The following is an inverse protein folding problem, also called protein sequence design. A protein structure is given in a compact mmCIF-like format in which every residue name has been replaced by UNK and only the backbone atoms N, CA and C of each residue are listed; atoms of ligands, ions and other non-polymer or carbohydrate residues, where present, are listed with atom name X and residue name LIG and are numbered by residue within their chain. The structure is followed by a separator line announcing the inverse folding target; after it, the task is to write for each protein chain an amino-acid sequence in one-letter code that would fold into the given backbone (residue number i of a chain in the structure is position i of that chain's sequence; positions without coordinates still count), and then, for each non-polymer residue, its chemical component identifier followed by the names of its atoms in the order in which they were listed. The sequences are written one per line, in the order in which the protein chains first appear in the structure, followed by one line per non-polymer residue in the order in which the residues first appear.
data_IF_398336282162
#
_entry.id   IF_398336282162
#
_cell.length_a   1.000
_cell.length_b   1.000
_cell.length_c   1.000
_cell.angle_alpha   90.00
_cell.angle_beta   90.00
_cell.angle_gamma   90.00
#
_symmetry.space_group_name_H-M   'P 1'
#
loop_
_entity.id
_entity.type
_entity.pdbx_description
1 polymer ?
#
# COMPACT_ATOMS: atom_id res chain seq x y z
N UNK A 1 7.83 3.76 -7.92
CA UNK A 1 7.19 2.41 -7.60
C UNK A 1 6.10 0.93 -8.38
N UNK A 2 5.29 1.42 -9.15
CA UNK A 2 4.48 0.84 -10.28
C UNK A 2 5.21 1.00 -11.45
N UNK A 3 5.32 2.24 -12.48
CA UNK A 3 6.56 2.46 -13.61
C UNK A 3 7.94 1.78 -13.56
N UNK A 4 8.16 1.71 -12.20
CA UNK A 4 10.01 1.27 -12.36
C UNK A 4 9.56 -0.12 -12.34
N UNK A 5 8.74 -0.85 -11.21
CA UNK A 5 8.66 -2.25 -11.83
C UNK A 5 8.64 -2.93 -12.98
N UNK A 6 7.58 -2.07 -14.09
CA UNK A 6 7.01 -2.39 -15.27
C UNK A 6 8.31 -2.27 -16.48
N UNK A 7 9.10 -0.89 -15.65
CA UNK A 7 10.38 -0.49 -16.67
C UNK A 7 11.47 -1.94 -16.13
N UNK A 8 11.79 -2.12 -15.07
CA UNK A 8 12.29 -2.99 -14.77
C UNK A 8 12.64 -5.13 -14.78
N UNK A 9 11.10 -4.70 -14.95
CA UNK A 9 11.05 -6.35 -15.60
C UNK A 9 10.45 -6.48 -16.82
N UNK A 10 10.17 -5.52 -17.40
CA UNK A 10 9.14 -6.33 -18.90
C UNK A 10 9.53 -4.61 -19.90
N UNK A 11 10.91 -4.00 -19.33
CA UNK A 11 11.26 -2.98 -20.25
C UNK A 11 10.30 -1.40 -20.70
N UNK A 12 9.35 -1.65 -20.16
CA UNK A 12 7.91 -0.22 -20.40
C UNK A 12 8.57 0.75 -19.85
N UNK A 13 8.10 1.83 -20.34
CA UNK A 13 8.23 2.75 -19.90
C UNK A 13 6.82 3.83 -20.08
N UNK A 14 6.46 4.52 -19.34
CA UNK A 14 5.30 4.78 -18.95
C UNK A 14 4.29 5.58 -19.73
N UNK A 15 5.03 6.19 -21.04
CA UNK A 15 4.65 6.21 -21.81
C UNK A 15 4.02 4.85 -22.98
N UNK A 16 4.51 3.85 -22.91
CA UNK A 16 4.40 2.26 -23.83
C UNK A 16 3.18 1.71 -23.63
N UNK A 17 2.23 2.24 -22.42
CA UNK A 17 1.22 1.68 -22.16
C UNK A 17 -0.35 2.19 -21.16
N UNK A 18 -1.33 2.08 -21.37
CA UNK A 18 -2.29 2.55 -21.18
C UNK A 18 -2.64 2.55 -19.26
N UNK A 19 -2.69 4.06 -18.60
CA UNK A 19 -2.14 3.62 -17.15
C UNK A 19 -3.08 5.19 -16.88
N UNK A 20 -4.09 4.59 -15.71
CA UNK A 20 -5.29 5.83 -15.10
C UNK A 20 -4.53 6.52 -13.86
N UNK A 21 -4.32 7.75 -13.43
CA UNK A 21 -3.97 8.34 -12.57
C UNK A 21 -5.14 8.87 -11.62
N UNK A 22 -5.46 8.31 -10.50
CA UNK A 22 -6.15 8.51 -9.62
C UNK A 22 -5.40 9.25 -8.28
N UNK A 23 -5.79 9.92 -8.17
CA UNK A 23 -5.19 11.16 -6.53
C UNK A 23 -6.21 10.55 -5.42
N UNK A 24 -6.31 9.28 -4.81
CA UNK A 24 -7.26 8.78 -3.92
C UNK A 24 -6.59 7.32 -3.64
N UNK A 25 -6.30 7.38 -2.33
CA UNK A 25 -5.67 5.69 -2.09
C UNK A 25 -6.61 4.73 -2.16
N UNK A 26 -8.25 5.46 -1.76
CA UNK A 26 -9.54 4.57 -1.22
C UNK A 26 -9.90 4.11 -2.56
N UNK A 27 -10.41 5.27 -3.50
CA UNK A 27 -10.71 5.41 -5.32
C UNK A 27 -9.77 4.23 -6.07
N UNK A 28 -8.72 4.55 -5.94
CA UNK A 28 -7.44 3.82 -6.24
C UNK A 28 -7.82 2.26 -6.40
N UNK A 29 -7.99 1.75 -5.17
CA UNK A 29 -8.09 0.27 -4.55
C UNK A 29 -9.53 0.13 -5.59
N UNK A 30 -10.28 0.59 -5.12
CA UNK A 30 -11.87 0.50 -5.70
C UNK A 30 -11.66 -0.10 -6.99
N UNK A 31 -10.84 1.19 -7.67
CA UNK A 31 -10.76 0.91 -9.51
C UNK A 31 -10.07 -0.43 -9.63
N UNK A 32 -9.15 -1.00 -8.85
CA UNK A 32 -8.12 -2.51 -8.95
C UNK A 32 -9.89 -3.34 -8.74
N UNK A 33 -10.38 -3.13 -7.58
CA UNK A 33 -11.37 -4.03 -6.79
C UNK A 33 -12.20 -4.23 -7.98
N UNK A 34 -12.37 -3.09 -8.51
CA UNK A 34 -13.86 -3.41 -9.77
C UNK A 34 -13.48 -3.60 -11.15
N UNK A 35 -12.07 -3.88 -11.44
CA UNK A 35 -11.32 -4.47 -12.52
C UNK A 35 -11.08 -3.42 -13.70
N UNK A 36 -10.85 -2.17 -13.22
CA UNK A 36 -10.78 -1.03 -13.86
C UNK A 36 -9.12 -0.95 -14.41
N UNK A 37 -8.58 -1.79 -13.68
CA UNK A 37 -7.49 -1.87 -14.08
C UNK A 37 -6.42 -2.52 -13.29
N UNK A 38 -4.83 -2.85 -13.25
CA UNK A 38 -4.13 -3.33 -12.22
C UNK A 38 -3.15 -2.68 -11.35
N UNK A 39 -2.75 -3.18 -9.86
CA UNK A 39 -1.81 -1.83 -9.25
C UNK A 39 -1.03 -2.31 -8.02
N UNK A 40 -0.35 -1.50 -7.45
CA UNK A 40 0.82 -1.91 -6.05
C UNK A 40 -0.52 -1.02 -5.40
N UNK A 41 -1.13 -2.07 -4.79
CA UNK A 41 -2.01 -1.58 -3.33
C UNK A 41 -1.46 -2.15 -2.04
N UNK A 42 -1.39 -1.32 -0.53
CA UNK A 42 -1.36 -1.86 0.66
C UNK A 42 -2.25 -2.95 1.13
N UNK A 43 -1.16 -3.97 1.58
CA UNK A 43 -1.70 -5.14 2.20
C UNK A 43 -2.66 -5.00 2.93
N UNK A 44 -3.16 -3.73 4.02
CA UNK A 44 -3.78 -3.01 4.80
C UNK A 44 -5.42 -2.81 4.49
N UNK A 45 -5.22 -2.54 3.11
CA UNK A 45 -6.28 -1.90 1.89
C UNK A 45 -7.76 -3.31 1.55
N UNK A 46 -6.54 -4.10 1.46
CA UNK A 46 -6.98 -5.09 0.40
C UNK A 46 -7.35 -7.03 1.27
N UNK A 47 -6.73 -6.68 2.48
CA UNK A 47 -6.59 -7.80 2.66
C UNK A 47 -8.05 -8.93 3.19
N UNK A 48 -9.51 -8.23 3.92
CA UNK A 48 -10.49 -8.85 3.40
C UNK A 48 -10.91 -8.85 2.60
N UNK A 49 -10.66 -8.33 1.30
CA UNK A 49 -10.93 -8.49 -0.10
C UNK A 49 -10.29 -9.51 -1.09
N UNK A 50 -8.93 -10.00 -0.44
CA UNK A 50 -8.31 -11.00 -1.14
C UNK A 50 -8.90 -12.19 -0.56
N UNK A 51 -9.14 -12.17 0.64
CA UNK A 51 -9.40 -13.77 1.70
C UNK A 51 -10.80 -14.02 0.52
N UNK A 52 -11.34 -13.20 0.16
CA UNK A 52 -12.62 -13.19 -1.02
C UNK A 52 -12.53 -13.66 -1.99
N UNK A 53 -11.01 -14.06 -2.47
CA UNK A 53 -10.44 -14.35 -3.90
C UNK A 53 -11.06 -13.41 -5.06
N UNK A 54 -11.18 -11.85 -4.66
CA UNK A 54 -11.52 -10.72 -5.45
C UNK A 54 -10.40 -10.54 -5.87
N UNK A 55 -9.22 -10.50 -5.47
CA UNK A 55 -8.08 -10.25 -5.65
C UNK A 55 -6.94 -11.24 -6.71
N UNK A 56 -5.89 -11.11 -7.24
CA UNK A 56 -4.90 -12.52 -7.72
C UNK A 56 -3.95 -11.38 -8.06
N UNK A 57 -2.77 -11.47 -6.90
CA UNK A 57 -1.58 -11.32 -7.02
C UNK A 57 -0.63 -11.56 -8.44
N UNK A 58 -0.39 -10.84 -9.13
CA UNK A 58 -0.17 -10.86 -10.57
C UNK A 58 1.09 -10.74 -10.80
N UNK A 59 2.52 -10.23 -10.08
CA UNK A 59 3.30 -10.10 -9.79
C UNK A 59 4.79 -10.03 -8.40
N UNK A 60 4.54 -11.12 -8.03
CA UNK A 60 5.29 -11.14 -6.80
C UNK A 60 6.09 -10.22 -6.69
N UNK A 61 7.76 -10.90 -7.31
CA UNK A 61 8.48 -9.84 -7.41
C UNK A 61 8.44 -8.34 -7.36
N UNK A 62 7.58 -7.89 -7.28
CA UNK A 62 7.21 -6.69 -7.37
C UNK A 62 6.64 -6.24 -5.94
N UNK A 63 6.30 -7.13 -5.17
CA UNK A 63 6.21 -6.68 -3.71
C UNK A 63 6.96 -5.89 -2.85
N UNK A 64 6.27 -4.94 -2.33
CA UNK A 64 7.25 -3.58 -1.62
C UNK A 64 6.79 -3.29 -0.35
N UNK A 65 8.11 -3.93 0.84
CA UNK A 65 8.21 -3.42 1.86
C UNK A 65 8.61 -1.90 2.16
N UNK A 66 7.34 -1.13 3.24
CA UNK A 66 7.63 0.05 2.69
C UNK A 66 7.87 0.52 4.00
N UNK A 67 9.03 0.97 4.93
CA UNK A 67 9.54 1.77 6.26
C UNK A 67 8.56 2.92 6.39
N UNK A 68 7.88 2.74 7.56
CA UNK A 68 6.85 4.35 8.12
C UNK A 68 7.81 4.20 9.50
N UNK A 69 7.95 5.90 9.28
CA UNK A 69 8.20 6.58 10.39
C UNK A 69 7.73 7.26 11.40
N UNK A 70 7.34 7.28 12.48
CA UNK A 70 6.60 8.49 13.05
C UNK A 70 7.84 9.51 13.94
N UNK A 71 7.49 10.70 12.86
CA UNK A 71 8.35 11.39 13.45
C UNK A 71 7.82 12.75 14.80
N UNK A 72 8.24 12.90 15.80
CA UNK A 72 7.64 14.02 17.29
C UNK A 72 9.23 14.09 17.73
N UNK A 73 8.84 15.38 18.49
CA UNK A 73 9.38 16.18 19.31
C UNK A 73 10.05 15.09 20.56
N UNK A 74 11.20 14.91 20.91
CA UNK A 74 12.19 14.17 22.26
C UNK A 74 10.98 15.31 23.34
N UNK A 75 11.03 16.02 23.83
CA UNK A 75 10.14 16.73 24.76
C UNK A 75 8.86 17.10 24.21
N UNK A 76 7.67 16.53 24.94
CA UNK A 76 6.24 16.54 24.52
C UNK A 76 5.26 16.82 25.50
N UNK A 77 4.19 17.33 25.76
CA UNK A 77 3.54 17.70 26.90
C UNK A 77 2.07 15.69 26.87
N UNK A 78 1.94 15.66 28.27
CA UNK A 78 1.59 14.56 28.41
C UNK A 78 0.45 14.01 26.85
N UNK A 79 -0.26 14.29 26.65
CA UNK A 79 -1.55 14.45 25.71
C UNK A 79 -0.68 14.20 24.53
N UNK A 80 0.40 14.76 23.59
CA UNK A 80 1.35 14.02 22.51
C UNK A 80 2.09 13.01 22.81
N UNK A 81 2.84 12.60 24.48
CA UNK A 81 2.72 11.10 24.37
C UNK A 81 1.87 9.82 24.44
N UNK A 82 0.92 10.72 25.18
CA UNK A 82 -0.41 9.35 24.45
C UNK A 82 -0.80 9.52 23.20
N UNK A 83 -0.61 10.46 22.84
CA UNK A 83 -1.07 10.27 21.22
C UNK A 83 0.12 9.37 20.66
N UNK A 84 1.46 9.88 21.04
CA UNK A 84 2.69 8.99 19.99
C UNK A 84 2.69 7.49 20.32
N UNK A 85 2.12 7.17 21.44
CA UNK A 85 1.74 5.47 22.10
C UNK A 85 0.54 5.09 20.84
N UNK A 86 -0.26 5.70 21.24
CA UNK A 86 -2.07 4.94 20.36
C UNK A 86 -1.41 4.92 18.63
N UNK A 87 -0.79 6.06 18.24
CA UNK A 87 -0.20 6.00 16.82
C UNK A 87 0.61 4.86 16.96
N UNK A 88 1.69 4.58 17.82
CA UNK A 88 2.51 3.21 17.88
C UNK A 88 1.68 1.43 17.92
N UNK A 89 0.68 1.54 18.58
CA UNK A 89 -0.18 0.56 18.55
C UNK A 89 -0.80 0.48 17.92
N UNK A 90 -1.82 1.39 17.02
CA UNK A 90 -2.18 0.99 15.93
C UNK A 90 -1.56 0.70 14.57
N UNK A 91 -0.01 1.84 14.70
CA UNK A 91 0.68 1.17 13.41
C UNK A 91 1.18 -0.05 13.53
N UNK A 92 1.29 -1.26 14.60
CA UNK A 92 1.37 -2.39 15.04
C UNK A 92 0.78 -3.70 14.44
N UNK A 93 -0.46 -2.99 15.13
CA UNK A 93 -1.79 -3.78 14.60
C UNK A 93 -2.17 -3.58 13.53
N UNK A 94 -1.79 -3.03 12.28
CA UNK A 94 -2.56 -2.60 11.11
C UNK A 94 -1.41 -2.31 10.04
N UNK A 95 -0.49 -2.42 10.05
CA UNK A 95 0.59 -1.91 9.30
C UNK A 95 1.56 -3.48 9.23
N UNK A 96 2.14 -4.26 10.28
CA UNK A 96 2.89 -5.47 10.14
C UNK A 96 2.25 -6.76 9.28
N UNK A 97 1.19 -6.64 8.90
CA UNK A 97 0.75 -8.00 8.29
C UNK A 97 0.72 -8.48 7.08
N UNK A 98 1.62 -8.64 6.28
CA UNK A 98 1.57 -9.29 5.15
C UNK A 98 0.60 -9.99 4.90
N UNK A 99 0.07 -10.04 4.03
CA UNK A 99 -1.45 -11.02 3.32
C UNK A 99 -0.20 -12.37 2.56
N UNK A 100 -0.35 -13.39 3.29
CA UNK A 100 0.20 -14.60 3.01
C UNK A 100 -0.21 -15.32 1.51
N UNK A 101 0.12 -15.08 1.01
CA UNK A 101 -0.14 -14.93 -0.81
C UNK A 101 0.67 -16.52 -1.18
#
# INVERSE_FOLDING_TARGET
MHGEALLTHYGLSQQSYPSYYIPSSTTFAEAVFTGLGYGLVPDYQIADRFQQNALLEILLECRTDVKLYWHHWKQQSPALQQLTQTILEQAEQHLNYPIPI
#
